data_IF_336231242706
#
_entry.id   IF_336231242706
#
_cell.length_a   1.000
_cell.length_b   1.000
_cell.length_c   1.000
_cell.angle_alpha   90.00
_cell.angle_beta   90.00
_cell.angle_gamma   90.00
#
_symmetry.space_group_name_H-M   'P 1'
#
loop_
_entity.id
_entity.type
_entity.pdbx_description
1 polymer ?
#
# COMPACT_ATOMS: atom_id res chain seq x y z
N UNK A 1 -3.58 -1.34 -19.80
CA UNK A 1 -2.88 -1.73 -18.41
C UNK A 1 -3.22 -3.57 -18.36
N UNK A 2 -2.16 -4.75 -17.95
CA UNK A 2 -2.32 -5.69 -17.94
C UNK A 2 -1.71 -5.94 -17.01
N UNK A 3 -2.50 -6.72 -15.31
CA UNK A 3 -2.42 -6.72 -14.39
C UNK A 3 -2.48 -7.91 -13.68
N UNK A 4 -0.58 -8.33 -13.23
CA UNK A 4 -1.23 -10.29 -12.71
C UNK A 4 -2.00 -9.80 -11.13
N UNK A 5 -2.23 -11.02 -10.90
CA UNK A 5 -3.72 -11.04 -9.59
C UNK A 5 -2.69 -12.00 -9.04
N UNK A 6 -2.43 -12.38 -7.77
CA UNK A 6 -1.97 -13.27 -7.19
C UNK A 6 -3.29 -13.97 -6.41
N UNK A 7 -3.93 -14.81 -7.18
CA UNK A 7 -5.39 -15.02 -7.02
C UNK A 7 -5.49 -16.09 -6.09
N UNK A 8 -4.17 -16.52 -5.24
CA UNK A 8 -4.45 -17.37 -4.20
C UNK A 8 -4.04 -16.87 -2.80
N UNK A 9 -3.74 -15.66 -2.77
CA UNK A 9 -3.25 -15.37 -2.01
C UNK A 9 -4.15 -14.28 -0.81
N UNK A 10 -4.28 -14.44 0.98
CA UNK A 10 -5.14 -14.05 0.78
C UNK A 10 -6.14 -14.95 1.51
N UNK A 11 -6.57 -14.52 2.57
CA UNK A 11 -7.97 -15.39 3.54
C UNK A 11 -9.32 -15.64 3.19
N UNK A 12 -9.57 -14.86 2.00
CA UNK A 12 -10.44 -15.23 1.42
C UNK A 12 -10.39 -15.89 -0.41
N UNK A 13 -8.60 -16.52 -0.59
CA UNK A 13 -8.84 -16.65 -1.85
C UNK A 13 -9.04 -18.01 -2.45
N UNK A 14 -9.18 -18.08 -3.10
CA UNK A 14 -9.60 -17.41 -4.42
C UNK A 14 -10.57 -16.48 -5.05
N UNK A 15 -11.64 -16.56 -3.98
CA UNK A 15 -13.18 -16.09 -4.18
C UNK A 15 -12.68 -14.46 -4.57
N UNK A 16 -12.56 -14.06 -3.52
CA UNK A 16 -12.46 -12.43 -3.67
C UNK A 16 -11.35 -11.66 -4.68
N UNK A 17 -10.38 -12.26 -4.31
CA UNK A 17 -9.28 -11.40 -5.95
C UNK A 17 -9.64 -11.94 -7.27
N UNK A 18 -10.48 -13.10 -7.43
CA UNK A 18 -11.28 -13.34 -8.30
C UNK A 18 -12.36 -12.30 -8.79
N UNK A 19 -13.22 -12.16 -7.72
CA UNK A 19 -14.75 -11.40 -7.69
C UNK A 19 -14.40 -9.84 -7.71
N UNK A 20 -13.15 -9.56 -7.58
CA UNK A 20 -12.54 -8.19 -7.41
C UNK A 20 -11.76 -7.66 -8.59
N UNK A 21 -10.95 -8.94 -9.47
CA UNK A 21 -10.67 -8.46 -10.55
C UNK A 21 -11.64 -8.80 -11.57
N UNK A 22 -12.56 -8.99 -11.80
CA UNK A 22 -14.25 -8.79 -12.08
C UNK A 22 -14.28 -7.55 -12.81
N UNK A 23 -15.00 -7.43 -11.05
CA UNK A 23 -15.57 -5.86 -10.90
C UNK A 23 -14.80 -4.98 -11.79
N UNK A 24 -13.44 -4.65 -11.94
CA UNK A 24 -12.18 -3.83 -11.80
C UNK A 24 -12.21 -3.49 -13.79
N UNK A 25 -12.52 -5.23 -13.97
CA UNK A 25 -12.61 -5.14 -15.96
C UNK A 25 -13.66 -4.68 -16.37
N UNK A 26 -14.94 -5.09 -15.45
CA UNK A 26 -15.87 -4.46 -16.05
C UNK A 26 -16.43 -3.16 -15.88
N UNK A 27 -15.73 -2.78 -14.50
CA UNK A 27 -15.69 -0.58 -14.66
C UNK A 27 -15.03 -0.19 -15.76
N UNK A 28 -13.82 -0.69 -16.08
CA UNK A 28 -12.68 -0.23 -16.72
C UNK A 28 -12.60 -0.73 -18.32
N UNK A 29 -12.40 -0.42 -19.08
CA UNK A 29 -12.54 -0.66 -20.32
C UNK A 29 -10.97 -1.70 -21.19
N UNK A 30 -9.95 -0.47 -20.48
CA UNK A 30 -8.73 -0.96 -20.74
C UNK A 30 -7.67 -1.80 -20.48
N UNK A 31 -8.82 -2.41 -18.64
CA UNK A 31 -7.40 -3.07 -18.16
C UNK A 31 -7.81 -4.36 -18.44
N UNK A 32 -6.70 -5.32 -18.29
CA UNK A 32 -6.55 -6.67 -18.42
C UNK A 32 -5.95 -7.15 -17.23
N UNK A 33 -6.86 -8.12 -17.03
CA UNK A 33 -6.06 -9.17 -16.06
C UNK A 33 -5.93 -10.45 -15.87
N UNK A 34 -4.38 -11.24 -15.28
CA UNK A 34 -3.99 -12.24 -15.19
C UNK A 34 -4.12 -13.19 -14.04
N UNK A 35 -5.23 -13.65 -13.52
CA UNK A 35 -4.96 -14.32 -12.26
C UNK A 35 -4.31 -15.44 -12.69
N UNK A 36 -3.65 -14.99 -11.13
CA UNK A 36 -2.54 -16.37 -11.30
C UNK A 36 -2.87 -17.45 -10.17
N UNK A 37 -2.52 -18.83 -10.36
CA UNK A 37 -3.01 -19.75 -9.44
C UNK A 37 -3.60 -21.10 -9.71
N UNK A 38 -4.67 -21.90 -8.88
CA UNK A 38 -5.26 -22.93 -9.40
C UNK A 38 -6.08 -22.63 -10.34
N UNK A 39 -5.49 -22.97 -11.57
CA UNK A 39 -6.39 -23.07 -12.71
C UNK A 39 -8.26 -23.56 -12.67
N UNK A 40 -8.29 -24.91 -12.23
CA UNK A 40 -9.77 -25.13 -11.95
C UNK A 40 -10.28 -24.49 -11.34
N UNK A 41 -9.77 -24.10 -9.59
CA UNK A 41 -10.84 -22.92 -8.71
C UNK A 41 -10.60 -21.56 -9.19
N UNK A 42 -9.57 -21.27 -10.02
CA UNK A 42 -10.02 -19.88 -10.87
C UNK A 42 -11.12 -19.72 -11.80
N UNK A 43 -11.16 -20.90 -12.69
CA UNK A 43 -12.15 -21.01 -13.43
C UNK A 43 -13.51 -21.38 -13.31
N UNK A 44 -14.10 -21.98 -12.36
CA UNK A 44 -15.01 -22.65 -11.87
C UNK A 44 -15.55 -21.07 -11.08
N UNK A 45 -15.04 -20.17 -10.27
CA UNK A 45 -15.48 -18.89 -9.85
C UNK A 45 -15.85 -17.93 -11.55
N UNK A 46 -15.15 -18.25 -12.33
CA UNK A 46 -15.46 -17.33 -13.40
C UNK A 46 -16.69 -17.90 -14.42
N UNK A 47 -16.64 -19.30 -14.30
CA UNK A 47 -18.03 -19.62 -14.89
C UNK A 47 -19.43 -19.42 -13.89
N UNK A 48 -19.23 -19.22 -12.98
CA UNK A 48 -20.47 -18.85 -11.46
C UNK A 48 -20.51 -17.43 -12.24
N UNK A 49 -19.87 -16.78 -12.96
CA UNK A 49 -19.89 -15.33 -13.17
C UNK A 49 -20.32 -15.12 -14.91
N UNK A 50 -20.09 -15.84 -14.98
CA UNK A 50 -20.26 -15.86 -16.70
C UNK A 50 -19.32 -14.71 -17.06
N UNK A 51 -18.37 -15.46 -16.65
CA UNK A 51 -16.68 -14.78 -17.06
C UNK A 51 -15.72 -14.71 -17.61
N UNK A 52 -15.65 -17.06 -17.96
CA UNK A 52 -14.87 -17.54 -18.39
C UNK A 52 -14.55 -17.78 -19.66
N UNK A 53 -15.45 -16.76 -20.50
CA UNK A 53 -15.11 -16.34 -21.97
C UNK A 53 -14.63 -15.16 -22.31
N UNK A 54 -14.48 -14.23 -21.17
CA UNK A 54 -14.43 -12.66 -21.50
C UNK A 54 -12.51 -12.83 -22.05
N UNK A 55 -12.62 -11.94 -22.60
CA UNK A 55 -11.17 -11.44 -23.61
C UNK A 55 -10.12 -11.22 -22.52
N UNK A 56 -10.34 -10.13 -21.67
CA UNK A 56 -9.76 -9.94 -21.22
C UNK A 56 -9.26 -10.32 -19.52
N UNK A 57 -10.08 -11.23 -19.09
CA UNK A 57 -9.29 -11.97 -18.24
C UNK A 57 -8.80 -13.26 -18.56
N UNK A 58 -7.18 -13.75 -18.24
CA UNK A 58 -6.95 -14.80 -18.65
C UNK A 58 -6.07 -15.48 -16.73
N UNK A 59 -6.36 -17.05 -17.00
CA UNK A 59 -6.01 -17.75 -15.94
C UNK A 59 -4.54 -18.67 -16.34
N UNK A 60 -3.29 -17.94 -15.40
CA UNK A 60 -1.70 -18.58 -15.54
C UNK A 60 -2.11 -19.53 -14.14
N UNK A 61 -1.40 -20.46 -14.64
CA UNK A 61 -1.54 -21.87 -13.44
C UNK A 61 -0.58 -21.42 -12.30
N UNK A 62 -0.51 -21.62 -11.62
CA UNK A 62 0.44 -21.69 -10.40
C UNK A 62 0.10 -22.90 -9.28
N UNK A 63 0.80 -23.94 -9.21
CA UNK A 63 0.66 -25.13 -8.50
C UNK A 63 0.63 -24.75 -6.85
N UNK A 64 1.47 -23.91 -6.45
CA UNK A 64 2.06 -23.86 -5.31
C UNK A 64 1.56 -22.29 -4.27
N UNK A 65 1.68 -21.83 -2.97
CA UNK A 65 1.15 -20.90 -2.09
C UNK A 65 1.46 -20.72 -1.15
N UNK A 66 2.11 -19.62 -1.24
CA UNK A 66 2.66 -19.25 0.36
C UNK A 66 1.66 -18.67 1.16
N UNK A 67 1.80 -19.85 2.40
CA UNK A 67 1.03 -19.50 3.32
C UNK A 67 1.08 -18.32 4.37
N UNK A 68 0.32 -17.39 5.20
CA UNK A 68 0.78 -16.25 6.08
C UNK A 68 1.90 -16.37 7.28
N UNK A 69 1.78 -17.54 7.64
CA UNK A 69 2.38 -18.38 8.74
C UNK A 69 3.77 -18.62 8.04
N UNK A 70 4.29 -19.10 6.89
CA UNK A 70 5.38 -18.99 6.15
C UNK A 70 6.83 -18.15 6.30
N UNK A 71 7.92 -18.63 6.98
CA UNK A 71 8.79 -17.71 6.69
C UNK A 71 9.41 -17.20 5.21
N UNK A 72 9.23 -16.10 4.65
CA UNK A 72 8.94 -15.86 3.41
C UNK A 72 10.10 -16.09 2.68
N UNK A 73 11.28 -15.79 2.82
CA UNK A 73 12.95 -16.05 2.68
C UNK A 73 12.74 -17.35 2.27
N UNK A 74 12.62 -18.16 3.12
CA UNK A 74 12.41 -19.95 2.50
C UNK A 74 11.29 -20.31 2.18
N UNK A 75 10.27 -19.64 2.04
CA UNK A 75 8.79 -20.25 1.20
C UNK A 75 9.14 -19.97 0.14
N UNK A 76 9.96 -18.37 -0.12
CA UNK A 76 10.16 -18.06 -1.97
C UNK A 76 11.29 -18.71 -2.40
N UNK A 77 11.86 -19.34 -1.74
CA UNK A 77 13.01 -20.10 -2.07
C UNK A 77 12.96 -21.80 -2.69
N UNK A 78 12.17 -21.99 -1.95
CA UNK A 78 11.46 -23.53 -2.17
C UNK A 78 10.24 -23.50 -2.90
N UNK A 79 9.67 -22.72 -3.00
CA UNK A 79 8.16 -23.03 -3.77
C UNK A 79 8.54 -21.69 -5.00
N UNK A 80 8.91 -22.50 -5.88
CA UNK A 80 9.02 -21.44 -7.55
C UNK A 80 7.79 -21.29 -8.32
N UNK A 81 6.95 -22.31 -7.97
CA UNK A 81 5.78 -22.17 -8.65
C UNK A 81 4.64 -21.57 -8.21
N UNK A 82 4.79 -21.04 -6.94
CA UNK A 82 3.52 -20.44 -6.18
C UNK A 82 3.35 -18.89 -6.81
N UNK A 83 1.78 -18.81 -6.97
CA UNK A 83 1.00 -17.67 -7.36
C UNK A 83 1.58 -16.51 -7.43
N UNK A 84 2.45 -15.78 -6.36
CA UNK A 84 2.89 -14.90 -5.99
C UNK A 84 4.56 -14.37 -6.99
N UNK A 85 5.04 -15.90 -6.99
CA UNK A 85 6.21 -16.06 -7.43
C UNK A 85 5.99 -15.91 -9.14
N UNK A 86 5.34 -16.31 -9.71
CA UNK A 86 4.82 -16.48 -11.36
C UNK A 86 4.14 -15.08 -11.46
N UNK A 87 3.09 -14.23 -10.87
CA UNK A 87 2.73 -13.09 -10.42
C UNK A 87 3.91 -11.93 -11.04
N UNK A 88 4.52 -12.24 -9.66
CA UNK A 88 5.76 -10.92 -9.90
C UNK A 88 6.66 -11.55 -11.40
N UNK A 89 7.31 -12.82 -11.19
CA UNK A 89 7.77 -12.83 -12.87
C UNK A 89 7.25 -12.69 -14.00
N UNK A 90 5.48 -12.64 -14.18
CA UNK A 90 4.98 -11.98 -15.10
C UNK A 90 5.30 -10.64 -15.43
N UNK A 91 5.39 -9.77 -14.56
CA UNK A 91 6.28 -8.01 -14.59
C UNK A 91 7.28 -8.15 -14.96
N UNK A 92 7.98 -8.89 -14.49
CA UNK A 92 10.02 -9.04 -14.60
C UNK A 92 10.22 -9.34 -16.12
N UNK A 93 9.63 -10.18 -16.99
CA UNK A 93 9.53 -10.52 -18.17
C UNK A 93 8.56 -9.88 -18.81
N UNK A 94 7.82 -8.65 -18.57
CA UNK A 94 6.84 -7.81 -19.40
C UNK A 94 5.90 -7.92 -20.13
N UNK A 95 4.97 -8.99 -19.28
CA UNK A 95 3.98 -10.14 -19.64
C UNK A 95 2.68 -9.37 -19.08
N UNK A 96 3.34 -8.62 -18.11
CA UNK A 96 2.13 -7.66 -17.52
C UNK A 96 3.09 -6.20 -16.83
N UNK A 97 2.19 -4.90 -16.16
CA UNK A 97 2.11 -3.74 -15.79
C UNK A 97 2.40 -4.16 -14.54
N UNK A 98 1.53 -4.41 -13.50
CA UNK A 98 2.16 -4.56 -12.18
C UNK A 98 1.28 -5.92 -11.87
N UNK A 99 1.69 -5.82 -10.52
CA UNK A 99 1.36 -7.24 -9.21
C UNK A 99 0.23 -6.69 -8.49
N UNK A 100 -0.67 -7.22 -8.20
CA UNK A 100 -1.47 -6.66 -7.36
C UNK A 100 -1.20 -8.20 -6.17
N UNK A 101 -1.07 -8.09 -4.87
CA UNK A 101 -0.57 -9.40 -4.05
C UNK A 101 -1.33 -8.88 -2.75
N UNK A 102 -2.41 -9.91 -2.38
CA UNK A 102 -3.59 -9.69 -1.55
C UNK A 102 -2.81 -10.95 -0.59
N UNK A 103 -2.23 -11.01 0.60
CA UNK A 103 -1.38 -12.15 1.43
C UNK A 103 -0.69 -11.39 2.54
N UNK A 104 0.23 -12.37 2.46
CA UNK A 104 1.70 -12.01 3.60
C UNK A 104 2.22 -10.96 3.14
N UNK A 105 2.60 -9.82 3.46
CA UNK A 105 3.30 -8.50 3.20
C UNK A 105 4.28 -8.78 3.21
N UNK A 106 4.98 -10.11 4.51
CA UNK A 106 6.47 -10.53 3.97
C UNK A 106 7.35 -11.03 2.99
N UNK A 107 5.73 -12.19 2.21
CA UNK A 107 5.95 -12.48 1.27
C UNK A 107 5.96 -11.77 -0.18
N UNK A 108 5.44 -10.62 0.35
CA UNK A 108 4.86 -9.74 -0.99
C UNK A 108 6.09 -9.14 -1.00
N UNK A 109 6.80 -8.57 -0.11
CA UNK A 109 8.13 -7.27 -0.04
C UNK A 109 9.00 -7.97 -0.81
N UNK A 110 9.36 -9.63 -0.15
CA UNK A 110 10.30 -10.68 -0.56
C UNK A 110 9.84 -10.99 -2.19
N UNK A 111 9.16 -11.17 -2.58
CA UNK A 111 8.72 -11.91 -4.19
C UNK A 111 9.29 -10.46 -4.90
N UNK A 112 8.71 -9.45 -4.87
CA UNK A 112 9.09 -8.12 -5.32
C UNK A 112 10.93 -7.96 -5.04
N UNK A 113 11.37 -7.88 -4.17
CA UNK A 113 12.83 -7.83 -4.49
C UNK A 113 13.64 -8.82 -4.97
N UNK A 114 13.43 -9.98 -5.03
CA UNK A 114 13.84 -11.14 -5.58
C UNK A 114 13.57 -11.41 -7.03
N UNK A 115 12.17 -10.78 -7.27
CA UNK A 115 11.84 -11.14 -8.59
C UNK A 115 11.90 -10.53 -9.97
N UNK A 116 11.73 -8.27 -9.24
CA UNK A 116 11.84 -7.79 -9.79
C UNK A 116 13.07 -6.89 -9.75
N UNK A 117 13.73 -6.66 -8.19
CA UNK A 117 14.63 -6.04 -7.82
C UNK A 117 14.59 -4.72 -7.36
N UNK A 118 15.45 -3.65 -6.99
CA UNK A 118 15.26 -2.92 -6.56
C UNK A 118 15.73 -1.47 -7.53
N UNK A 119 15.23 -0.36 -8.08
CA UNK A 119 15.70 0.88 -8.69
C UNK A 119 16.91 1.06 -8.13
N UNK A 120 18.09 1.18 -9.03
CA UNK A 120 19.17 1.54 -8.94
C UNK A 120 19.57 2.96 -8.12
N UNK A 121 20.14 2.46 -6.43
CA UNK A 121 20.52 4.08 -5.97
C UNK A 121 19.53 3.39 -4.78
N UNK A 122 18.04 3.21 -4.58
CA UNK A 122 17.23 2.21 -3.71
C UNK A 122 18.40 1.12 -2.67
N UNK A 123 17.95 1.77 -1.52
CA UNK A 123 18.71 0.29 -0.51
C UNK A 123 17.29 -0.47 0.11
N UNK A 124 16.44 0.21 0.23
CA UNK A 124 15.05 -0.74 0.56
C UNK A 124 13.78 -0.11 -0.17
N UNK A 125 13.56 -0.90 -0.12
CA UNK A 125 11.84 -0.42 -0.97
C UNK A 125 10.84 0.01 0.54
N UNK A 126 9.99 0.62 0.44
CA UNK A 126 8.60 1.32 0.95
C UNK A 126 7.74 0.54 0.75
N UNK A 127 6.72 0.61 1.95
CA UNK A 127 5.52 0.72 1.84
C UNK A 127 4.65 1.90 2.13
N UNK A 128 3.85 2.70 1.00
CA UNK A 128 2.99 4.16 0.93
C UNK A 128 1.60 4.02 1.24
N UNK A 129 1.21 3.83 2.84
CA UNK A 129 -0.08 4.16 2.99
C UNK A 129 -1.16 5.39 3.23
N UNK A 130 -2.14 5.42 1.86
CA UNK A 130 -2.62 6.41 2.09
C UNK A 130 -3.71 6.78 3.57
N UNK A 131 -3.18 7.36 4.31
CA UNK A 131 -4.13 7.55 5.42
C UNK A 131 -5.30 8.68 5.42
N UNK A 132 -6.68 8.39 5.82
CA UNK A 132 -7.11 9.50 6.06
C UNK A 132 -7.59 9.94 6.95
N UNK A 133 -7.21 11.22 6.60
CA UNK A 133 -7.14 12.59 7.60
C UNK A 133 -8.59 13.47 7.86
N UNK A 134 -8.47 14.33 8.15
CA UNK A 134 -9.62 15.82 8.95
C UNK A 134 -8.89 16.97 7.11
N UNK A 135 -8.17 16.66 7.34
CA UNK A 135 -7.81 17.91 6.09
C UNK A 135 -8.02 16.78 4.43
N UNK A 136 -7.99 15.16 4.29
CA UNK A 136 -7.92 15.01 3.22
C UNK A 136 -7.03 13.27 2.99
N UNK A 137 -6.44 13.23 2.56
CA UNK A 137 -5.28 12.44 2.69
C UNK A 137 -3.89 12.45 2.89
N UNK A 138 -3.24 11.86 3.97
CA UNK A 138 -1.64 11.58 4.32
C UNK A 138 -1.08 10.10 3.58
N UNK A 139 0.15 10.64 3.32
CA UNK A 139 0.97 9.47 2.69
C UNK A 139 1.66 9.26 3.86
N UNK A 140 1.64 7.51 5.10
CA UNK A 140 2.51 7.06 5.52
C UNK A 140 3.50 6.43 5.43
N UNK A 141 4.53 6.49 5.55
CA UNK A 141 5.73 5.31 4.82
C UNK A 141 7.10 5.24 5.92
N UNK A 142 7.47 4.03 5.95
CA UNK A 142 7.20 3.00 5.97
C UNK A 142 6.31 2.29 6.77
N UNK A 143 5.18 1.53 6.08
CA UNK A 143 4.19 1.13 6.59
C UNK A 143 4.11 -0.41 6.93
N UNK A 144 5.30 -0.90 6.82
CA UNK A 144 5.68 -1.89 7.40
C UNK A 144 6.47 -3.45 6.63
N UNK A 145 7.40 -2.46 5.45
CA UNK A 145 8.47 -2.67 4.71
C UNK A 145 9.67 -3.54 5.31
N UNK A 146 9.85 -2.55 6.02
CA UNK A 146 11.25 -2.66 7.18
C UNK A 146 11.26 -1.90 8.17
N UNK A 147 11.73 -3.05 9.42
CA UNK A 147 11.50 -3.09 11.32
C UNK A 147 13.24 -2.34 11.33
N UNK A 148 13.45 -2.34 10.63
CA UNK A 148 15.19 -2.15 11.66
C UNK A 148 15.73 -1.04 9.97
N UNK A 149 16.20 0.38 10.14
CA UNK A 149 16.06 1.18 9.32
C UNK A 149 17.23 1.62 9.93
N UNK A 150 18.14 2.97 8.83
CA UNK A 150 19.47 3.53 9.03
C UNK A 150 18.94 5.18 8.18
N UNK A 151 19.36 6.24 8.90
CA UNK A 151 19.24 7.29 8.45
C UNK A 151 18.73 7.68 6.83
N UNK A 152 19.45 6.85 6.13
CA UNK A 152 19.47 7.07 4.60
C UNK A 152 18.28 6.65 3.85
N UNK A 153 17.61 5.21 4.62
CA UNK A 153 15.89 4.35 4.32
C UNK A 153 15.46 5.70 4.45
N UNK A 154 15.29 6.16 5.36
CA UNK A 154 14.55 6.91 6.13
C UNK A 154 14.36 8.25 5.00
N UNK A 155 15.34 8.84 4.39
CA UNK A 155 15.42 9.52 3.76
C UNK A 155 15.10 9.64 2.33
N UNK A 156 15.60 7.95 1.96
CA UNK A 156 15.24 7.69 0.79
C UNK A 156 13.49 7.72 0.47
N UNK A 157 13.01 7.24 1.90
CA UNK A 157 11.75 6.81 2.05
C UNK A 157 11.28 8.56 1.39
N UNK A 158 11.40 9.27 2.31
CA UNK A 158 11.13 10.24 2.55
C UNK A 158 10.46 11.12 0.39
N UNK A 159 12.07 10.47 -0.12
CA UNK A 159 12.10 11.41 -1.86
C UNK A 159 10.62 10.52 -2.64
N UNK A 160 10.90 9.01 -1.78
CA UNK A 160 9.60 8.41 -2.96
C UNK A 160 8.20 8.44 -2.52
N UNK A 161 8.02 8.65 -1.20
CA UNK A 161 7.21 8.98 -0.58
C UNK A 161 6.29 10.61 -1.07
N UNK A 162 7.36 11.63 -1.59
CA UNK A 162 6.99 12.66 -2.25
C UNK A 162 6.95 12.53 -3.45
N UNK A 163 7.53 11.85 -4.16
CA UNK A 163 6.48 11.30 -5.81
C UNK A 163 5.36 10.76 -5.60
N UNK A 164 5.28 9.80 -4.69
CA UNK A 164 3.73 9.24 -4.75
C UNK A 164 2.78 10.47 -4.04
N UNK A 165 3.34 10.97 -3.34
CA UNK A 165 2.09 12.09 -3.34
C UNK A 165 2.01 12.87 -3.39
N UNK A 166 2.99 13.03 -5.19
CA UNK A 166 2.55 14.63 -6.05
C UNK A 166 1.45 13.70 -6.62
N UNK A 167 1.66 12.41 -7.10
CA UNK A 167 0.76 11.49 -7.81
C UNK A 167 -0.77 11.28 -7.22
N UNK A 168 -0.74 11.09 -6.49
CA UNK A 168 -2.14 11.03 -5.23
C UNK A 168 -2.79 12.30 -4.56
N UNK A 169 -2.38 13.45 -4.29
CA UNK A 169 -2.79 14.25 -4.18
C UNK A 169 -3.07 15.47 -4.98
N UNK A 170 -2.39 15.25 -6.36
CA UNK A 170 -2.17 16.23 -7.15
C UNK A 170 -1.24 17.38 -6.66
N UNK A 171 -0.14 17.33 -6.01
CA UNK A 171 0.36 18.44 -5.35
C UNK A 171 1.95 18.28 -6.01
N UNK A 172 1.79 19.81 -6.46
CA UNK A 172 3.63 19.86 -7.45
C UNK A 172 4.49 19.58 -5.60
N UNK A 173 4.40 20.28 -4.76
CA UNK A 173 5.60 20.37 -3.48
C UNK A 173 4.72 20.32 -2.93
N UNK A 174 4.70 19.08 -2.25
CA UNK A 174 3.89 17.92 -0.52
C UNK A 174 4.64 17.87 -0.15
N UNK A 175 4.11 18.55 1.52
CA UNK A 175 4.77 18.78 2.48
C UNK A 175 5.39 17.52 3.10
N UNK A 176 6.87 17.46 3.64
CA UNK A 176 7.23 15.72 4.24
C UNK A 176 7.35 16.43 5.92
N UNK A 177 7.33 15.38 6.77
CA UNK A 177 7.25 15.31 8.02
C UNK A 177 8.30 14.31 8.58
N UNK A 178 9.01 14.06 9.46
CA UNK A 178 9.79 12.97 10.01
C UNK A 178 9.04 12.92 11.48
N UNK A 179 8.63 11.47 11.61
CA UNK A 179 7.38 10.94 12.78
C UNK A 179 8.45 10.80 13.76
N UNK A 180 8.00 11.59 14.95
CA UNK A 180 8.99 11.56 15.86
C UNK A 180 8.05 11.19 17.48
N UNK A 181 8.37 11.43 18.62
CA UNK A 181 8.19 11.84 19.78
C UNK A 181 7.89 13.15 20.37
N UNK A 182 8.47 14.17 19.66
CA UNK A 182 8.18 15.71 20.07
C UNK A 182 8.97 16.38 18.83
N UNK A 183 8.68 17.36 18.88
CA UNK A 183 8.49 18.63 17.62
C UNK A 183 10.31 19.13 17.69
N UNK A 184 10.89 19.36 18.41
CA UNK A 184 12.19 19.72 18.51
C UNK A 184 13.03 18.96 17.99
N UNK A 185 14.27 19.20 17.43
CA UNK A 185 15.49 18.61 16.28
C UNK A 185 16.22 17.21 17.41
N UNK A 186 16.51 17.68 18.61
CA UNK A 186 16.88 17.07 19.65
C UNK A 186 16.39 15.74 19.89
N UNK A 187 14.97 15.85 19.68
CA UNK A 187 13.95 14.69 20.26
C UNK A 187 14.19 13.47 19.00
N UNK A 188 14.35 12.08 19.46
CA UNK A 188 13.58 10.87 19.18
C UNK A 188 14.93 9.74 19.08
N UNK A 189 14.88 8.82 18.62
CA UNK A 189 15.87 7.59 18.65
C UNK A 189 17.21 8.00 17.09
N UNK A 190 18.16 7.33 17.55
CA UNK A 190 19.14 7.65 16.49
C UNK A 190 19.03 7.62 15.40
N UNK A 191 18.24 7.28 14.46
CA UNK A 191 17.53 6.60 13.17
C UNK A 191 16.99 8.47 12.87
N UNK A 192 16.44 8.63 13.81
CA UNK A 192 16.07 10.10 13.46
C UNK A 192 16.34 11.34 13.31
N UNK A 193 17.52 11.39 14.69
CA UNK A 193 18.57 12.04 15.20
C UNK A 193 18.91 12.30 13.88
N UNK A 194 19.43 11.51 13.13
CA UNK A 194 20.43 11.11 12.08
C UNK A 194 19.58 11.05 10.92
N UNK A 195 18.38 11.22 10.64
CA UNK A 195 17.69 11.55 9.77
C UNK A 195 17.09 12.97 9.20
N UNK A 196 17.26 13.49 10.40
CA UNK A 196 16.64 15.20 10.61
C UNK A 196 17.30 16.13 9.56
N UNK A 197 18.82 16.33 10.06
CA UNK A 197 20.14 17.02 9.56
C UNK A 197 20.16 17.16 8.20
N UNK A 198 19.75 15.83 7.70
CA UNK A 198 19.81 15.42 6.07
C UNK A 198 18.65 15.74 5.68
N UNK A 199 17.36 15.84 5.87
CA UNK A 199 16.21 16.36 5.72
C UNK A 199 16.30 17.33 5.22
N UNK A 200 16.73 18.48 6.59
CA UNK A 200 16.58 19.75 6.85
C UNK A 200 17.35 20.37 5.53
N UNK A 201 18.38 20.46 5.35
CA UNK A 201 19.10 20.42 3.94
C UNK A 201 19.46 20.05 2.68
N UNK A 202 17.72 19.06 2.69
CA UNK A 202 17.35 19.01 1.39
C UNK A 202 16.52 20.01 0.76
N UNK A 203 17.18 20.20 -0.64
CA UNK A 203 16.40 21.38 -1.05
C UNK A 203 15.28 20.72 -2.33
N UNK A 204 15.28 19.47 -2.27
CA UNK A 204 14.48 18.71 -3.19
C UNK A 204 12.78 18.02 -2.59
N UNK A 205 13.40 18.30 -1.22
CA UNK A 205 11.96 17.97 -0.21
C UNK A 205 11.76 19.38 0.34
N UNK A 206 10.51 19.56 0.60
CA UNK A 206 9.80 20.10 1.26
C UNK A 206 9.23 20.39 2.66
N UNK A 207 10.34 19.87 3.26
CA UNK A 207 10.50 19.26 4.94
C UNK A 207 9.72 20.20 5.58
N UNK A 208 9.31 19.76 6.71
CA UNK A 208 8.85 20.70 8.13
C UNK A 208 8.95 20.68 8.97
N UNK A 209 10.41 19.54 9.26
CA UNK A 209 10.71 19.45 10.66
C UNK A 209 9.87 17.88 11.41
N UNK A 210 10.13 17.59 12.19
CA UNK A 210 9.68 16.80 13.25
C UNK A 210 7.94 16.53 13.44
N UNK A 211 7.35 15.67 13.52
CA UNK A 211 6.02 15.62 13.63
C UNK A 211 5.58 14.45 14.38
N UNK A 212 4.35 14.45 15.48
CA UNK A 212 4.25 13.76 16.70
C UNK A 212 2.41 12.91 16.30
N UNK A 213 2.71 11.50 16.26
CA UNK A 213 1.71 10.84 16.47
C UNK A 213 -0.02 11.35 16.06
N UNK A 214 -0.10 12.54 17.24
CA UNK A 214 -1.67 13.10 17.39
C UNK A 214 -1.49 14.10 16.24
N UNK A 215 -0.86 14.37 15.01
CA UNK A 215 -0.72 15.35 13.99
C UNK A 215 -0.95 14.68 12.44
N UNK A 216 -1.04 13.50 12.47
CA UNK A 216 -0.61 12.35 11.58
C UNK A 216 -3.18 12.54 11.11
N UNK A 217 -3.76 12.09 12.17
CA UNK A 217 -4.96 12.45 11.67
C UNK A 217 -5.78 13.60 11.63
N UNK A 218 -4.61 14.87 11.77
CA UNK A 218 -5.07 16.33 11.24
C UNK A 218 -4.43 16.50 10.19
N UNK A 219 -3.76 15.47 9.65
CA UNK A 219 -2.99 16.03 8.26
C UNK A 219 -2.39 16.95 8.31
N UNK A 220 -1.67 17.25 8.85
CA UNK A 220 -0.57 18.86 9.05
C UNK A 220 0.30 18.53 7.89
N UNK A 221 0.79 17.41 7.27
CA UNK A 221 2.00 17.46 6.52
C UNK A 221 0.86 16.36 5.10
N UNK A 222 1.57 16.20 4.35
CA UNK A 222 1.35 15.38 3.13
C UNK A 222 1.77 14.10 3.31
N UNK A 223 2.93 14.13 3.31
CA UNK A 223 3.92 12.84 3.52
C UNK A 223 4.64 12.52 5.00
N UNK A 224 4.32 11.27 5.59
CA UNK A 224 4.72 11.14 7.01
C UNK A 224 5.83 10.15 7.04
N UNK A 225 7.81 10.35 7.31
CA UNK A 225 8.19 9.31 7.10
C UNK A 225 8.31 8.73 8.47
N UNK A 226 8.62 7.47 8.43
CA UNK A 226 8.65 6.58 9.58
C UNK A 226 9.96 5.15 9.47
N UNK A 227 10.24 4.26 10.23
CA UNK A 227 10.57 3.05 9.57
C UNK A 227 9.15 2.29 9.94
N UNK A 228 9.31 0.79 9.25
CA UNK A 228 8.74 0.49 8.99
C UNK A 228 7.62 -0.16 10.56
N UNK A 229 8.23 -0.58 11.85
CA UNK A 229 7.93 -0.85 12.84
C UNK A 229 7.09 0.21 13.38
N UNK A 230 7.45 1.60 13.62
CA UNK A 230 6.72 2.19 13.76
C UNK A 230 5.29 2.27 13.19
N UNK A 231 5.72 2.26 11.89
CA UNK A 231 4.84 2.71 10.59
C UNK A 231 3.47 1.77 10.80
N UNK A 232 4.08 0.38 10.68
CA UNK A 232 2.57 -0.64 11.08
C UNK A 232 1.76 -0.48 12.53
N UNK A 233 3.06 -0.09 13.44
CA UNK A 233 2.07 -0.48 14.67
C UNK A 233 0.80 0.86 14.52
N UNK A 234 1.06 2.39 14.22
CA UNK A 234 0.43 3.17 13.52
C UNK A 234 -0.48 3.07 13.16
N UNK A 235 -0.59 2.27 11.97
CA UNK A 235 -1.39 2.02 11.04
C UNK A 235 -2.46 0.71 11.92
N UNK A 236 -1.77 -0.14 12.59
CA UNK A 236 -2.76 -1.30 12.96
C UNK A 236 -3.53 -0.55 14.43
N UNK A 237 -2.88 0.45 14.91
CA UNK A 237 -3.59 1.05 16.34
C UNK A 237 -4.12 1.86 15.22
N UNK A 238 -4.55 2.60 14.57
CA UNK A 238 -5.48 3.29 13.71
C UNK A 238 -6.86 2.38 13.10
N UNK A 239 -6.46 1.73 12.89
CA UNK A 239 -7.88 0.48 11.99
C UNK A 239 -8.37 -0.07 13.05
N UNK A 240 -7.46 -0.30 14.26
CA UNK A 240 -8.34 -0.79 15.13
C UNK A 240 -8.98 -0.36 16.18
N UNK A 241 -8.17 1.36 15.92
CA UNK A 241 -9.65 2.38 16.92
C UNK A 241 -10.81 2.80 16.10
N UNK A 242 -10.43 2.97 14.68
CA UNK A 242 -11.74 3.24 14.10
C UNK A 242 -12.85 2.51 14.34
N UNK A 243 -12.11 1.01 14.11
CA UNK A 243 -12.99 -0.34 14.61
C UNK A 243 -13.48 -0.33 15.46
N UNK A 244 -13.34 -0.18 16.89
CA UNK A 244 -13.69 0.25 18.15
C UNK A 244 -14.23 1.19 18.26
N UNK A 245 -13.99 2.47 18.02
CA UNK A 245 -15.47 3.76 17.82
C UNK A 245 -16.24 3.43 17.36
N UNK A 246 -16.55 2.74 16.00
CA UNK A 246 -17.49 2.77 15.40
C UNK A 246 -18.57 1.63 16.05
N UNK A 247 -17.51 0.05 16.50
CA UNK A 247 -18.64 -0.38 17.46
C UNK A 247 -19.19 0.22 18.64
N UNK A 248 -18.33 1.10 19.88
CA UNK A 248 -19.11 1.66 20.65
C UNK A 248 -20.15 2.43 20.55
N UNK A 249 -19.97 3.45 19.36
CA UNK A 249 -21.33 4.04 19.06
C UNK A 249 -22.41 3.41 18.49
N UNK A 250 -22.17 2.22 17.69
CA UNK A 250 -23.23 1.25 17.17
C UNK A 250 -23.92 0.45 18.88
N UNK A 251 -23.34 0.19 19.96
CA UNK A 251 -23.26 -0.26 20.65
C UNK A 251 -24.54 0.39 21.84
N UNK A 252 -23.73 1.78 22.27
CA UNK A 252 -24.54 2.92 22.31
C UNK A 252 -25.79 3.60 21.96
N UNK A 253 -26.03 3.38 20.70
CA UNK A 253 -27.27 3.83 19.94
C UNK A 253 -28.44 2.58 20.49
N UNK A 254 -27.64 0.97 20.62
CA UNK A 254 -28.73 0.13 20.48
C UNK A 254 -29.07 0.14 22.03
N UNK A 255 -28.00 0.37 22.92
CA UNK A 255 -28.40 0.59 24.11
C UNK A 255 -29.54 1.16 24.66
N UNK A 256 -29.20 2.78 23.67
CA UNK A 256 -30.20 3.65 24.28
C UNK A 256 -31.78 3.88 23.86
N UNK A 257 -32.71 4.81 24.76
CA UNK A 257 -33.89 4.72 24.34
C UNK A 257 -34.22 4.66 22.90
N UNK A 258 -35.71 5.09 23.05
CA UNK A 258 -36.36 4.35 21.16
C UNK A 258 -35.77 5.92 20.71
N UNK A 259 -35.74 7.25 21.03
CA UNK A 259 -35.73 8.53 20.92
C UNK A 259 -34.09 8.67 20.07
N UNK A 260 -32.64 7.84 20.98
CA UNK A 260 -31.92 7.81 20.14
C UNK A 260 -31.77 6.69 18.95
N UNK A 261 -32.29 6.00 19.11
CA UNK A 261 -32.67 5.29 18.00
C UNK A 261 -33.14 5.85 16.80
N UNK A 262 -34.10 6.71 17.34
CA UNK A 262 -34.99 7.43 15.76
C UNK A 262 -34.04 8.75 15.44
N UNK A 263 -33.26 9.15 16.52
CA UNK A 263 -31.83 10.33 16.11
C UNK A 263 -30.95 9.46 15.42
N UNK A 264 -29.93 8.21 15.51
CA UNK A 264 -29.74 7.99 14.55
C UNK A 264 -30.22 7.12 13.36
N UNK A 265 -31.00 7.45 13.21
CA UNK A 265 -31.56 6.63 11.68
C UNK A 265 -31.73 7.85 11.36
N UNK A 266 -31.90 9.47 11.21
CA UNK A 266 -31.78 10.70 11.08
C UNK A 266 -30.45 10.75 10.78
N UNK A 267 -29.11 10.77 11.17
CA UNK A 267 -27.91 10.91 11.52
C UNK A 267 -27.26 9.89 10.47
N UNK A 268 -28.09 8.75 10.01
CA UNK A 268 -27.14 7.53 9.61
C UNK A 268 -26.48 7.94 8.15
N UNK A 269 -27.17 8.97 7.20
CA UNK A 269 -26.54 9.21 5.99
C UNK A 269 -24.81 10.32 6.34
N UNK A 270 -25.30 10.85 7.27
CA UNK A 270 -24.20 11.68 7.39
C UNK A 270 -22.69 10.73 8.71
N UNK A 271 -23.47 9.61 8.80
CA UNK A 271 -22.52 8.87 9.55
C UNK A 271 -21.75 7.66 8.40
N UNK A 272 -22.59 7.57 7.91
CA UNK A 272 -21.95 6.88 6.61
C UNK A 272 -21.15 7.15 6.00
N UNK A 273 -21.27 8.87 5.46
CA UNK A 273 -20.20 9.62 4.61
C UNK A 273 -19.13 9.53 5.51
N UNK A 274 -19.16 9.56 6.90
CA UNK A 274 -18.04 9.93 7.68
C UNK A 274 -17.39 8.49 7.85
N UNK A 275 -17.72 7.47 7.94
CA UNK A 275 -17.36 6.12 7.58
C UNK A 275 -16.82 5.69 6.42
N UNK A 276 -17.23 5.94 5.73
CA UNK A 276 -16.46 5.90 4.27
C UNK A 276 -15.40 6.95 3.88
N UNK A 277 -15.00 8.05 4.22
CA UNK A 277 -13.76 8.74 4.85
C UNK A 277 -12.54 8.08 5.32
N UNK A 278 -13.33 7.47 6.38
CA UNK A 278 -12.55 6.83 7.65
C UNK A 278 -11.84 5.06 6.88
N UNK A 279 -12.51 4.73 6.01
CA UNK A 279 -12.86 3.50 5.32
C UNK A 279 -11.15 3.05 4.94
N UNK A 280 -10.38 2.59 5.13
CA UNK A 280 -9.13 2.49 4.42
C UNK A 280 -9.38 1.30 3.64
N UNK A 281 -9.92 0.56 3.24
CA UNK A 281 -10.65 -0.70 1.94
C UNK A 281 -11.08 0.49 0.94
N UNK A 282 -11.33 1.64 0.80
CA UNK A 282 -11.45 2.18 -0.30
C UNK A 282 -10.22 2.97 -0.76
N UNK A 283 -8.98 2.56 -0.48
CA UNK A 283 -7.58 2.56 -0.88
C UNK A 283 -7.08 1.04 -1.02
N UNK A 284 -7.83 0.52 -1.04
CA UNK A 284 -7.69 -1.00 -2.09
C UNK A 284 -6.40 -1.39 -1.65
N UNK A 285 -5.01 -1.02 -1.72
CA UNK A 285 -3.47 -1.23 -1.26
C UNK A 285 -2.61 -0.48 -1.17
N UNK A 286 -1.49 -1.16 -0.95
CA UNK A 286 -0.21 0.19 -0.57
C UNK A 286 0.14 -0.18 -1.60
N UNK A 287 1.29 0.79 -2.55
CA UNK A 287 2.46 0.70 -3.63
C UNK A 287 3.49 0.38 -2.78
N UNK A 288 4.31 -0.48 -3.18
CA UNK A 288 5.83 -1.17 -2.47
C UNK A 288 6.58 0.06 -3.72
N UNK A 289 7.12 1.14 -2.82
CA UNK A 289 7.94 1.65 -3.78
C UNK A 289 8.95 1.50 -4.17
N UNK A 290 10.04 1.75 -4.80
CA UNK A 290 11.84 1.04 -4.89
C UNK A 290 11.95 0.05 -5.49
N UNK A 291 10.94 -0.84 -5.83
CA UNK A 291 11.15 -1.99 -6.83
C UNK A 291 11.44 -1.76 -8.48
N UNK A 292 11.38 -2.44 -8.91
CA UNK A 292 11.35 -2.30 -10.39
C UNK A 292 10.21 -2.58 -11.18
N UNK A 293 9.45 -2.05 -11.01
CA UNK A 293 8.15 -3.11 -11.31
C UNK A 293 6.14 -1.79 -10.63
N UNK A 294 5.35 -1.98 -11.11
CA UNK A 294 4.29 -1.59 -10.11
C UNK A 294 3.89 -2.91 -9.01
N UNK A 295 3.96 -2.91 -7.87
CA UNK A 295 4.13 -3.44 -6.92
C UNK A 295 2.84 -3.13 -5.99
N UNK A 296 2.01 -3.64 -5.92
CA UNK A 296 1.01 -3.47 -5.15
C UNK A 296 0.47 -4.33 -3.62
N UNK A 297 0.30 -4.03 -2.60
CA UNK A 297 0.57 -5.09 -1.06
C UNK A 297 -1.02 -4.86 -0.62
N UNK A 298 -2.11 -5.75 -0.98
CA UNK A 298 -3.58 -5.61 -0.01
C UNK A 298 -3.21 -6.19 1.02
N UNK A 299 -4.41 -6.28 1.51
CA UNK A 299 -4.46 -7.15 2.99
C UNK A 299 -5.36 -8.05 3.31
N UNK A 300 -4.27 -9.30 3.79
CA UNK A 300 -4.69 -10.61 3.44
C UNK A 300 -6.32 -10.80 4.12
N UNK A 301 -7.10 -9.77 4.70
CA UNK A 301 -8.52 -9.87 4.35
C UNK A 301 -8.96 -9.04 3.52
N UNK A 302 -8.67 -9.06 2.51
CA UNK A 302 -8.85 -7.78 1.42
C UNK A 302 -10.52 -8.12 0.87
N UNK A 303 -11.56 -7.83 0.40
CA UNK A 303 -12.65 -8.40 -0.42
C UNK A 303 -12.37 -8.08 -1.69
N UNK A 304 -13.26 -8.06 -2.46
CA UNK A 304 -13.81 -7.96 -4.04
C UNK A 304 -13.00 -6.49 -4.17
N UNK A 305 -14.16 -5.79 -3.28
CA UNK A 305 -14.17 -4.05 -3.51
C UNK A 305 -12.59 -3.48 -2.98
N UNK A 306 -11.57 -3.91 -2.06
CA UNK A 306 -10.13 -3.84 -2.22
C UNK A 306 -9.60 -4.28 -3.71
N UNK A 307 -10.11 -4.95 -3.19
CA UNK A 307 -9.11 -5.63 -4.83
C UNK A 307 -9.60 -4.89 -6.08
N UNK A 308 -11.00 -5.14 -6.78
CA UNK A 308 -10.91 -3.73 -7.63
C UNK A 308 -9.88 -2.28 -7.06
N UNK A 309 -10.04 -1.55 -5.80
CA UNK A 309 -9.97 -0.94 -5.56
C UNK A 309 -7.95 -0.61 -6.14
N UNK A 310 -7.24 -1.72 -5.69
CA UNK A 310 -6.13 -1.70 -5.33
C UNK A 310 -5.77 -2.08 -7.44
N UNK A 311 -6.57 -2.75 -8.11
CA UNK A 311 -6.19 -2.43 -9.38
C UNK A 311 -6.42 -1.23 -10.27
N UNK A 312 -7.62 -0.51 -9.78
CA UNK A 312 -7.43 0.81 -10.40
C UNK A 312 -6.64 2.14 -9.88
N UNK A 313 -6.25 1.77 -8.54
CA UNK A 313 -4.37 2.37 -7.99
C UNK A 313 -3.62 1.89 -8.75
N UNK A 314 -3.39 0.75 -9.26
CA UNK A 314 -2.38 0.29 -9.94
C UNK A 314 -2.14 1.00 -11.06
N UNK A 315 -3.40 1.36 -11.99
CA UNK A 315 -3.78 1.55 -13.38
C UNK A 315 -3.24 3.02 -13.60
N UNK A 316 -3.61 4.03 -12.75
CA UNK A 316 -3.23 5.84 -12.31
C UNK A 316 -2.00 5.73 -12.11
N UNK A 317 -1.38 4.67 -11.65
CA UNK A 317 -0.45 4.88 -11.04
C UNK A 317 0.62 4.61 -12.28
N UNK A 318 0.56 3.56 -13.21
CA UNK A 318 0.94 3.16 -14.31
C UNK A 318 1.05 3.95 -15.39
N UNK A 319 -0.14 5.02 -15.53
CA UNK A 319 -0.65 5.91 -16.16
C UNK A 319 0.23 6.87 -16.35
N UNK A 320 0.67 7.20 -14.58
CA UNK A 320 1.37 8.53 -14.28
C UNK A 320 2.64 8.16 -14.08
N UNK A 321 3.10 6.83 -14.39
CA UNK A 321 5.16 6.63 -14.65
C UNK A 321 5.37 6.50 -13.85
N UNK A 322 4.79 6.52 -12.22
CA UNK A 322 5.55 6.65 -10.52
C UNK A 322 6.84 5.84 -10.76
N UNK A 323 6.99 4.81 -11.31
CA UNK A 323 8.19 3.96 -11.27
C UNK A 323 9.17 5.02 -11.97
N UNK A 324 9.31 5.31 -12.71
CA UNK A 324 10.09 6.38 -14.04
C UNK A 324 10.28 8.08 -13.22
N UNK A 325 9.37 8.27 -12.03
CA UNK A 325 9.84 9.55 -11.72
C UNK A 325 10.41 9.23 -10.32
N UNK A 326 10.19 7.57 -9.33
CA UNK A 326 10.80 7.61 -8.31
C UNK A 326 12.33 7.47 -8.93
N UNK A 327 12.48 6.88 -10.37
CA UNK A 327 14.19 6.56 -10.81
C UNK A 327 14.78 7.77 -11.01
N UNK A 328 14.10 8.75 -11.43
CA UNK A 328 14.51 10.23 -11.65
C UNK A 328 15.20 11.06 -10.96
N UNK A 329 14.36 10.94 -9.53
CA UNK A 329 14.44 11.18 -8.43
C UNK A 329 15.91 10.81 -7.56
N UNK A 330 15.64 9.54 -7.56
CA UNK A 330 16.50 8.66 -6.84
C UNK A 330 17.99 8.84 -7.72
N UNK A 331 18.19 9.44 -8.88
CA UNK A 331 19.37 9.88 -9.95
C UNK A 331 19.95 11.26 -9.66
N UNK A 332 19.20 11.64 -9.01
CA UNK A 332 19.19 13.01 -8.77
C UNK A 332 19.64 13.36 -7.37
N UNK A 333 19.41 12.75 -6.58
CA UNK A 333 19.88 12.23 -5.11
C UNK A 333 21.29 11.39 -5.08
N UNK A 334 21.39 10.86 -5.55
CA UNK A 334 22.80 10.02 -6.24
C UNK A 334 23.72 10.64 -6.42
N UNK A 335 23.33 12.07 -7.54
CA UNK A 335 23.99 12.89 -7.81
C UNK A 335 24.73 14.43 -6.79
N UNK A 336 23.76 14.27 -5.58
CA UNK A 336 24.04 15.39 -4.59
C UNK A 336 24.72 14.64 -3.84
N UNK A 337 25.17 13.55 -3.61
CA UNK A 337 26.42 12.75 -2.59
C UNK A 337 25.90 13.32 -1.04
N UNK A 338 24.87 13.00 -0.86
CA UNK A 338 24.28 13.44 0.65
C UNK A 338 25.15 12.66 1.77
N UNK A 339 26.19 12.99 2.54
CA UNK A 339 26.67 12.56 3.60
C UNK A 339 26.18 12.08 4.54
N UNK A 340 25.36 10.08 4.77
CA UNK A 340 24.88 9.84 5.46
C UNK A 340 25.51 9.20 6.75
N UNK A 341 27.10 9.15 6.88
CA UNK A 341 27.81 8.46 8.09
C UNK A 341 28.33 10.05 9.29
N UNK A 342 27.46 11.12 9.13
CA UNK A 342 28.47 12.21 9.62
C UNK A 342 26.66 12.11 10.75
#
# INVERSE_FOLDING_TARGET
MKIAIDAMGGDFAPLEPVLGSIEAVRANNHIEVVLVGDKQQIFDILESNNEAKNPRISVHHASEVIGMDEHPGQALRKKKDASIVVATALVRDNHCDAVIAPGSTGAAVAAALFGLGRIKGVDRPVIATPMPTVSGITVMLDSGANSNCKPKHLVQGALMGSEYAKILLGKENPTVGLLNIGEEATKGNDVVLGTYPILERMKIINFKGNIEGRDIPKGTVDVVVCDGFVGNVVLKFAEGLVTGLTQLVKDSIMAGSIFAKIGAMLVKPALKKMAKRLDHTENGGAPLLGVNGLFMISHGSSKAKEIKSAIEIADDLAERKIIQHICDTMEIEGALKYDYDE
#
